data_IF_760110340928
#
_entry.id   IF_760110340928
#
_cell.length_a   1.000
_cell.length_b   1.000
_cell.length_c   1.000
_cell.angle_alpha   90.00
_cell.angle_beta   90.00
_cell.angle_gamma   90.00
#
_symmetry.space_group_name_H-M   'P 1'
#
loop_
_entity.id
_entity.type
_entity.pdbx_description
1 polymer ?
#
# COMPACT_ATOMS: atom_id res chain seq x y z
N UNK A 1 10.21 -3.26 12.73
CA UNK A 1 9.57 -2.17 12.13
C UNK A 1 8.70 -1.54 13.30
N UNK A 2 9.44 -0.14 13.34
CA UNK A 2 9.19 0.82 14.03
C UNK A 2 7.71 1.68 13.52
N UNK A 3 6.55 1.60 13.53
CA UNK A 3 5.49 1.84 12.76
C UNK A 3 5.39 3.61 13.65
N UNK A 4 5.80 4.13 12.78
CA UNK A 4 5.58 5.84 13.08
C UNK A 4 3.87 5.99 12.75
N UNK A 5 3.80 6.62 14.07
CA UNK A 5 2.28 6.85 14.46
C UNK A 5 2.08 8.56 13.72
N UNK A 6 1.20 7.79 12.03
CA UNK A 6 0.74 8.34 11.20
C UNK A 6 -0.49 9.65 11.61
N UNK A 7 -0.07 10.78 11.71
CA UNK A 7 -0.57 12.38 12.35
C UNK A 7 -1.58 12.47 11.45
N UNK A 8 -2.88 11.69 11.38
CA UNK A 8 -4.02 12.71 10.80
C UNK A 8 -4.67 13.53 11.41
N UNK A 9 -5.00 14.97 11.18
CA UNK A 9 -5.92 16.01 12.20
C UNK A 9 -7.08 16.31 11.63
N UNK A 10 -8.10 15.76 12.43
CA UNK A 10 -9.64 16.37 12.35
C UNK A 10 -9.62 17.70 13.37
N UNK A 11 -10.52 18.66 12.66
CA UNK A 11 -11.14 19.74 12.89
C UNK A 11 -12.13 19.87 12.84
N UNK A 12 -13.39 19.47 13.80
CA UNK A 12 -14.83 19.77 13.94
C UNK A 12 -15.61 21.21 13.54
N UNK A 13 -14.79 22.21 13.95
CA UNK A 13 -14.93 23.80 13.94
C UNK A 13 -15.00 24.03 12.16
N UNK A 14 -13.86 23.26 11.55
CA UNK A 14 -13.36 23.71 10.38
C UNK A 14 -13.79 22.57 9.30
N UNK A 15 -14.61 22.03 10.21
CA UNK A 15 -14.82 20.50 8.95
C UNK A 15 -14.24 20.02 8.20
N UNK A 16 -12.47 19.71 8.80
CA UNK A 16 -11.37 19.40 8.00
C UNK A 16 -10.85 17.95 8.05
N UNK A 17 -10.15 17.32 7.54
CA UNK A 17 -9.49 16.23 7.59
C UNK A 17 -8.23 16.56 7.25
N UNK A 18 -6.76 16.57 7.79
CA UNK A 18 -5.57 16.57 7.46
C UNK A 18 -4.37 15.97 7.62
N UNK A 19 -3.74 15.21 6.55
CA UNK A 19 -3.01 14.94 6.84
C UNK A 19 -1.52 15.59 6.34
N UNK A 20 -0.69 15.71 7.36
CA UNK A 20 0.87 16.52 7.68
C UNK A 20 2.13 16.11 7.18
N UNK A 21 1.95 14.66 7.02
CA UNK A 21 2.51 13.89 5.87
C UNK A 21 1.93 13.29 5.06
N UNK A 22 1.72 13.23 4.14
CA UNK A 22 0.61 12.27 2.84
C UNK A 22 1.29 10.96 2.64
N UNK A 23 1.31 10.04 2.36
CA UNK A 23 2.38 8.78 1.61
C UNK A 23 1.33 8.32 0.68
N UNK A 24 1.67 7.19 -0.32
CA UNK A 24 1.16 6.40 -0.63
C UNK A 24 0.60 5.43 -0.39
N UNK A 25 0.39 5.32 0.65
CA UNK A 25 -0.20 4.27 2.16
C UNK A 25 -1.49 5.01 2.58
N UNK A 26 -1.91 6.50 2.66
CA UNK A 26 -2.83 7.50 2.72
C UNK A 26 -3.73 7.12 1.27
N UNK A 27 -3.19 6.57 -0.04
CA UNK A 27 -4.20 6.72 -0.54
C UNK A 27 -6.04 5.17 -0.29
N UNK A 28 -6.78 6.02 -0.98
CA UNK A 28 -8.12 5.34 -0.68
C UNK A 28 -9.39 5.75 -0.63
N UNK A 29 -10.76 5.26 -0.17
CA UNK A 29 -11.74 5.78 -0.44
C UNK A 29 -11.95 6.12 1.11
N UNK A 30 -12.49 7.63 1.02
CA UNK A 30 -13.08 8.34 2.35
C UNK A 30 -14.40 8.50 1.86
N UNK A 31 -14.88 9.36 3.38
CA UNK A 31 -16.47 9.75 2.86
C UNK A 31 -16.25 10.35 4.79
N UNK A 32 -17.31 11.23 4.62
CA UNK A 32 -17.59 11.88 5.67
C UNK A 32 -19.18 11.73 6.72
N UNK A 33 -18.78 11.49 7.70
CA UNK A 33 -19.97 10.89 8.64
C UNK A 33 -20.31 12.26 10.29
N UNK A 34 -21.45 12.85 10.27
CA UNK A 34 -21.78 13.42 11.21
C UNK A 34 -23.30 12.89 12.24
N UNK A 35 -22.91 13.18 13.21
CA UNK A 35 -23.45 12.92 14.02
C UNK A 35 -23.84 13.50 15.00
N UNK A 36 -25.56 13.48 15.59
CA UNK A 36 -25.71 14.12 16.61
C UNK A 36 -27.13 13.81 17.62
N UNK A 37 -27.82 14.36 18.92
CA UNK A 37 -28.64 13.37 19.27
C UNK A 37 -30.38 13.23 18.30
N UNK A 38 -30.16 13.53 17.46
CA UNK A 38 -31.68 13.33 16.55
C UNK A 38 -30.86 12.58 15.36
N UNK A 39 -29.49 12.11 14.96
CA UNK A 39 -29.32 10.84 14.59
C UNK A 39 -28.11 10.91 13.76
N UNK A 40 -27.52 10.13 12.96
CA UNK A 40 -26.32 9.85 12.32
C UNK A 40 -26.56 9.53 10.40
N UNK A 41 -25.49 10.46 9.93
CA UNK A 41 -25.47 10.01 8.37
C UNK A 41 -24.14 10.47 7.98
N UNK A 42 -24.18 9.89 6.54
CA UNK A 42 -22.37 9.89 5.87
C UNK A 42 -22.84 10.45 4.62
N UNK A 43 -22.22 11.29 4.26
CA UNK A 43 -21.76 12.13 2.90
C UNK A 43 -22.23 10.81 2.23
N UNK A 44 -23.41 10.61 1.02
CA UNK A 44 -24.05 10.45 0.10
C UNK A 44 -22.55 9.58 -1.69
N UNK A 45 -21.64 10.66 -1.29
CA UNK A 45 -20.70 10.51 -2.22
C UNK A 45 -19.32 9.92 -1.70
N UNK A 46 -18.60 8.96 -1.64
CA UNK A 46 -17.29 8.87 -1.18
C UNK A 46 -16.17 9.77 -2.81
N UNK A 47 -15.13 9.97 -1.85
CA UNK A 47 -13.94 10.52 -2.44
C UNK A 47 -13.03 9.91 -2.83
N UNK A 48 -12.06 9.88 -4.37
CA UNK A 48 -10.32 9.03 -3.62
C UNK A 48 -9.55 10.18 -3.47
N UNK A 49 -8.49 9.91 -2.51
CA UNK A 49 -7.11 10.17 -2.40
C UNK A 49 -6.52 9.58 -3.26
N UNK A 50 -5.27 10.05 -4.36
CA UNK A 50 -4.73 9.41 -4.88
C UNK A 50 -3.16 10.33 -4.50
N UNK A 51 -2.01 9.77 -4.40
CA UNK A 51 -1.00 10.58 -3.93
C UNK A 51 0.26 9.79 -4.60
N UNK A 52 0.92 10.02 -5.73
CA UNK A 52 1.69 9.52 -6.20
C UNK A 52 2.97 10.12 -5.60
N UNK A 53 3.60 8.90 -5.86
CA UNK A 53 5.21 9.23 -5.03
C UNK A 53 6.09 8.58 -6.26
N UNK A 54 7.30 8.60 -6.71
CA UNK A 54 7.73 7.82 -8.04
C UNK A 54 8.89 7.17 -7.62
N UNK A 55 9.65 7.69 -6.21
CA UNK A 55 10.35 6.85 -5.59
C UNK A 55 9.47 5.79 -4.31
N UNK A 56 8.32 5.57 -4.98
CA UNK A 56 7.51 4.30 -4.02
C UNK A 56 7.17 3.48 -4.97
N UNK A 57 7.77 2.06 -4.74
CA UNK A 57 7.26 1.01 -5.52
C UNK A 57 6.30 0.47 -5.94
N UNK A 58 5.92 0.33 -7.06
CA UNK A 58 4.86 -0.09 -7.37
C UNK A 58 4.68 -1.55 -8.31
N UNK A 59 3.80 -2.03 -7.97
CA UNK A 59 4.67 -4.11 -8.68
C UNK A 59 3.76 -3.26 -10.48
N UNK A 60 4.53 -4.15 -11.04
CA UNK A 60 4.54 -4.15 -12.40
C UNK A 60 4.34 -5.43 -13.21
N UNK A 61 4.85 -6.49 -12.77
CA UNK A 61 4.43 -8.02 -12.54
C UNK A 61 4.49 -8.31 -11.02
N UNK A 62 3.68 -9.20 -11.05
CA UNK A 62 2.94 -9.76 -9.96
C UNK A 62 3.40 -11.32 -9.89
N UNK A 63 4.05 -11.93 -9.28
CA UNK A 63 4.15 -13.04 -9.68
C UNK A 63 2.78 -14.27 -9.30
N UNK A 64 2.81 -15.15 -9.78
CA UNK A 64 1.39 -16.21 -10.39
C UNK A 64 1.62 -17.16 -9.52
N UNK A 65 0.74 -18.27 -9.14
CA UNK A 65 0.70 -19.53 -8.57
C UNK A 65 1.18 -20.53 -10.09
N UNK A 66 1.47 -21.49 -9.88
CA UNK A 66 2.25 -22.45 -10.28
C UNK A 66 2.10 -23.71 -10.08
N UNK A 67 1.26 -24.33 -11.08
CA UNK A 67 1.89 -25.83 -10.79
C UNK A 67 2.64 -26.39 -11.64
N UNK A 68 3.93 -27.46 -11.38
CA UNK A 68 4.75 -27.65 -11.98
C UNK A 68 4.69 -29.36 -12.02
N UNK A 69 5.26 -30.41 -12.76
CA UNK A 69 5.94 -31.67 -12.66
C UNK A 69 7.19 -31.23 -11.78
N UNK A 70 6.91 -32.81 -10.57
CA UNK A 70 8.34 -32.86 -10.03
C UNK A 70 9.52 -32.68 -11.31
N UNK A 71 10.96 -32.36 -11.11
CA UNK A 71 11.85 -32.08 -11.32
C UNK A 71 11.74 -31.21 -12.96
N UNK A 72 10.61 -30.52 -13.23
CA UNK A 72 10.22 -29.42 -14.14
C UNK A 72 11.03 -27.93 -13.06
N UNK A 73 11.10 -27.31 -14.18
CA UNK A 73 11.63 -25.71 -13.68
C UNK A 73 10.45 -24.74 -13.71
N UNK A 74 10.34 -24.23 -11.82
CA UNK A 74 9.34 -23.08 -12.00
C UNK A 74 9.89 -22.18 -11.88
N UNK A 75 9.61 -20.98 -12.92
CA UNK A 75 10.01 -19.39 -13.10
C UNK A 75 8.78 -18.78 -12.22
N UNK A 76 8.92 -17.48 -11.30
CA UNK A 76 8.71 -16.22 -11.38
C UNK A 76 9.09 -15.27 -11.63
N UNK A 77 8.22 -14.06 -12.10
CA UNK A 77 8.54 -12.94 -12.36
C UNK A 77 8.28 -11.81 -11.22
N UNK A 78 8.89 -11.39 -11.14
CA UNK A 78 9.00 -10.25 -10.33
C UNK A 78 9.14 -8.90 -10.61
N UNK A 79 8.36 -7.65 -10.75
CA UNK A 79 9.01 -6.65 -11.54
C UNK A 79 7.89 -5.52 -10.74
N UNK A 80 9.18 -4.08 -10.68
CA UNK A 80 8.62 -2.71 -9.27
C UNK A 80 9.03 -1.90 -10.33
N UNK A 81 8.48 -0.66 -10.24
CA UNK A 81 9.12 0.62 -10.73
C UNK A 81 9.06 1.44 -9.54
N UNK A 82 10.19 2.33 -9.58
CA UNK A 82 10.53 3.55 -8.52
C UNK A 82 11.66 4.24 -8.77
N UNK A 83 11.90 5.07 -8.61
CA UNK A 83 13.13 6.18 -8.81
C UNK A 83 13.84 6.00 -7.60
N UNK A 84 14.71 6.25 -7.43
CA UNK A 84 15.87 5.07 -8.39
C UNK A 84 14.98 3.73 -8.23
N UNK A 85 15.67 2.96 -9.46
CA UNK A 85 15.22 1.57 -9.47
C UNK A 85 15.34 0.54 -7.81
N UNK A 86 13.89 0.18 -7.61
CA UNK A 86 14.02 -0.71 -6.48
C UNK A 86 15.02 -2.17 -6.56
N UNK A 87 15.17 -2.67 -5.51
CA UNK A 87 15.87 -3.72 -4.92
C UNK A 87 14.74 -4.42 -4.76
N UNK A 88 14.96 -5.85 -5.27
CA UNK A 88 13.59 -7.17 -5.08
C UNK A 88 14.62 -8.00 -4.87
N UNK A 89 13.71 -8.36 -3.34
CA UNK A 89 14.37 -9.73 -2.60
C UNK A 89 13.48 -10.93 -2.50
N UNK A 90 13.74 -12.46 -2.56
CA UNK A 90 12.68 -13.19 -2.49
C UNK A 90 13.04 -13.75 -1.23
N UNK A 91 11.50 -14.16 -0.89
CA UNK A 91 11.20 -14.86 0.71
C UNK A 91 10.64 -16.08 0.61
N UNK A 92 11.24 -17.19 1.44
CA UNK A 92 10.36 -18.70 1.48
C UNK A 92 10.26 -18.79 2.93
N UNK A 93 9.31 -18.61 3.76
CA UNK A 93 8.79 -19.10 4.95
C UNK A 93 9.59 -17.78 5.46
N UNK A 94 9.48 -16.91 5.40
CA UNK A 94 10.24 -15.58 5.95
C UNK A 94 11.22 -15.44 6.10
N UNK A 95 11.62 -16.39 5.65
CA UNK A 95 13.32 -16.53 5.34
C UNK A 95 14.07 -15.48 3.76
N UNK A 96 14.84 -14.72 4.28
CA UNK A 96 15.57 -14.27 2.93
C UNK A 96 16.44 -15.59 1.79
N UNK A 97 16.12 -15.33 0.39
CA UNK A 97 16.70 -16.34 -0.21
C UNK A 97 18.38 -15.52 -0.82
N UNK A 98 19.24 -16.10 -0.33
CA UNK A 98 20.33 -15.49 -0.78
C UNK A 98 20.66 -16.70 -2.03
N UNK A 99 21.58 -15.75 -3.06
CA UNK A 99 22.25 -16.59 -3.83
C UNK A 99 23.35 -17.43 -3.18
N UNK A 100 23.14 -18.69 -3.33
CA UNK A 100 24.34 -19.29 -2.89
C UNK A 100 24.92 -19.98 -3.89
N UNK A 101 25.74 -19.04 -4.81
CA UNK A 101 27.04 -19.23 -5.45
C UNK A 101 27.66 -20.60 -4.63
N UNK A 102 27.51 -21.39 -5.09
CA UNK A 102 28.14 -23.31 -4.93
C UNK A 102 29.51 -22.91 -6.07
#
# INVERSE_FOLDING_TARGET
MRLTEKTHQINNKERTLTFKSASPDDNGLYYCCAKNAAGHVCSNANFTLNIIDKSFPRPVVTPMDQVVLKNEEAVFHCQFTAVPEPTVEWYYDAELLTNKSR
#
